data_IF_886338878586
#
_entry.id   IF_886338878586
#
_cell.length_a   1.000
_cell.length_b   1.000
_cell.length_c   1.000
_cell.angle_alpha   90.00
_cell.angle_beta   90.00
_cell.angle_gamma   90.00
#
_symmetry.space_group_name_H-M   'P 1'
#
loop_
_entity.id
_entity.type
_entity.pdbx_description
1 polymer ?
#
# COMPACT_ATOMS: atom_id res chain seq x y z
N UNK A 1 -1.14 7.40 14.58
CA UNK A 1 -1.11 8.34 13.19
C UNK A 1 -0.75 7.45 11.93
N UNK A 2 -0.93 8.40 10.77
CA UNK A 2 -0.55 7.92 9.41
C UNK A 2 0.12 9.13 8.91
N UNK A 3 1.38 9.10 8.35
CA UNK A 3 1.95 10.12 7.71
C UNK A 3 2.36 9.68 6.09
N UNK A 4 2.07 10.52 5.00
CA UNK A 4 2.38 10.31 3.92
C UNK A 4 3.86 10.34 3.77
N UNK A 5 4.60 9.91 3.09
CA UNK A 5 5.67 10.04 2.91
C UNK A 5 5.80 10.81 1.25
N UNK A 6 5.80 9.93 -0.02
CA UNK A 6 5.68 9.97 -1.17
C UNK A 6 4.56 9.14 -1.56
N UNK A 7 3.96 9.33 -3.40
CA UNK A 7 3.60 8.56 -3.96
C UNK A 7 2.30 7.68 -3.35
N UNK A 8 2.63 6.16 -2.71
CA UNK A 8 2.26 4.97 -2.34
C UNK A 8 2.70 5.00 -0.63
N UNK A 9 3.76 5.60 -0.88
CA UNK A 9 4.54 5.59 0.73
C UNK A 9 3.84 6.13 1.60
N UNK A 10 3.44 5.57 3.00
CA UNK A 10 2.89 6.25 4.50
C UNK A 10 3.57 5.36 4.99
N UNK A 11 3.81 5.72 6.26
CA UNK A 11 4.63 5.64 7.80
C UNK A 11 3.30 5.35 8.45
N UNK A 12 2.34 4.01 9.24
CA UNK A 12 1.73 4.20 10.39
C UNK A 12 1.92 3.82 11.36
N UNK A 13 1.85 4.98 12.63
CA UNK A 13 2.48 4.28 13.65
C UNK A 13 1.38 4.01 14.69
N UNK A 14 1.24 2.90 15.14
CA UNK A 14 0.12 2.52 15.97
C UNK A 14 1.13 2.16 17.51
N UNK A 15 0.18 1.41 18.32
CA UNK A 15 0.39 1.79 20.04
C UNK A 15 1.81 0.94 20.26
N UNK A 16 2.01 -0.22 19.43
CA UNK A 16 3.21 -1.64 19.45
C UNK A 16 4.20 -1.38 18.57
N UNK A 17 3.36 -0.81 17.15
CA UNK A 17 4.36 -1.15 15.98
C UNK A 17 4.41 0.01 15.05
N UNK A 18 5.15 0.40 13.99
CA UNK A 18 5.23 1.55 13.21
C UNK A 18 5.18 -0.10 11.99
N UNK A 19 4.57 0.58 11.04
CA UNK A 19 3.74 -0.11 9.67
C UNK A 19 4.71 0.29 8.77
N UNK A 20 5.52 0.52 7.84
CA UNK A 20 5.91 1.67 6.57
C UNK A 20 5.79 0.82 5.53
N UNK A 21 5.18 1.12 4.43
CA UNK A 21 4.39 0.58 3.42
C UNK A 21 4.98 1.71 2.46
N UNK A 22 5.71 0.78 1.19
CA UNK A 22 6.45 1.59 -0.50
C UNK A 22 6.90 2.29 -0.39
N UNK A 23 7.79 2.43 0.80
CA UNK A 23 8.67 3.92 0.91
C UNK A 23 10.00 3.64 -0.05
N UNK A 24 9.83 4.33 -1.34
CA UNK A 24 10.79 4.77 -2.41
C UNK A 24 11.97 5.73 -2.04
N UNK A 25 10.90 6.81 -2.04
CA UNK A 25 11.57 8.08 -2.13
C UNK A 25 10.76 8.82 -0.41
N UNK A 26 11.13 10.12 -0.43
CA UNK A 26 10.90 11.16 0.25
C UNK A 26 11.64 11.00 1.51
N UNK A 27 11.64 12.18 3.09
CA UNK A 27 12.18 12.18 3.76
C UNK A 27 11.16 10.88 4.86
N UNK A 28 11.99 10.03 5.88
CA UNK A 28 11.36 9.25 6.50
C UNK A 28 11.76 10.18 7.82
N UNK A 29 10.30 10.41 8.38
CA UNK A 29 10.57 10.80 9.92
C UNK A 29 11.34 9.97 11.19
N UNK A 30 11.88 10.58 12.28
CA UNK A 30 12.49 10.17 13.26
C UNK A 30 11.35 8.74 13.71
N UNK A 31 11.99 7.38 13.69
CA UNK A 31 10.98 6.53 13.92
C UNK A 31 11.21 6.10 15.70
N UNK A 32 9.90 6.13 16.19
CA UNK A 32 10.32 5.57 17.72
C UNK A 32 10.54 4.45 17.46
N UNK A 33 10.92 4.07 19.03
CA UNK A 33 11.40 3.07 19.46
C UNK A 33 11.03 1.67 19.82
N UNK A 34 10.23 1.54 18.30
CA UNK A 34 9.06 0.19 17.98
C UNK A 34 9.48 -0.53 17.24
N UNK A 35 8.95 -1.88 17.03
CA UNK A 35 9.31 -2.74 16.13
C UNK A 35 8.70 -2.23 15.12
N UNK A 36 9.68 -2.75 13.75
CA UNK A 36 8.77 -1.78 12.56
C UNK A 36 8.48 -3.45 11.41
N UNK A 37 7.78 -3.06 10.98
CA UNK A 37 7.28 -3.98 9.96
C UNK A 37 7.47 -2.87 8.26
N UNK A 38 8.11 -3.74 7.63
CA UNK A 38 8.20 -2.83 6.53
C UNK A 38 7.41 -3.31 5.15
N UNK A 39 7.05 -3.06 4.32
CA UNK A 39 5.71 -4.01 3.28
C UNK A 39 6.25 -2.97 2.14
N UNK A 40 6.30 -3.60 1.18
CA UNK A 40 6.63 -3.62 0.41
C UNK A 40 5.81 -4.04 -1.11
N UNK A 41 4.59 -3.63 -1.36
CA UNK A 41 3.80 -4.35 -2.37
C UNK A 41 4.55 -5.21 -3.71
N UNK A 42 5.40 -4.15 -4.27
CA UNK A 42 6.20 -4.39 -6.26
C UNK A 42 7.36 -4.29 -6.22
N UNK A 43 8.22 -4.52 -7.53
CA UNK A 43 9.35 -3.85 -7.28
C UNK A 43 9.56 -2.74 -8.33
N UNK A 44 8.55 -2.11 -9.18
CA UNK A 44 8.45 -0.80 -9.40
C UNK A 44 9.03 0.14 -8.98
N UNK A 45 9.97 1.27 -9.34
CA UNK A 45 10.67 1.92 -8.70
C UNK A 45 9.87 3.05 -8.22
N UNK A 46 8.82 3.45 -8.30
CA UNK A 46 7.65 4.16 -7.64
C UNK A 46 7.25 3.62 -5.83
N UNK A 47 7.54 2.45 -6.18
CA UNK A 47 7.10 1.35 -5.00
C UNK A 47 8.03 0.81 -4.21
N UNK A 48 9.51 0.71 -4.82
CA UNK A 48 10.71 0.12 -4.01
C UNK A 48 11.85 0.54 -4.14
N UNK A 49 12.96 1.34 -3.23
CA UNK A 49 13.98 1.07 -2.77
C UNK A 49 14.91 0.29 -2.67
N UNK A 50 16.10 -0.63 -2.70
CA UNK A 50 17.48 -1.29 -1.56
C UNK A 50 17.47 -0.47 -0.75
N UNK A 51 16.72 0.58 -0.61
CA UNK A 51 17.48 1.67 1.13
C UNK A 51 16.47 1.72 2.01
N UNK A 52 15.37 0.91 1.71
CA UNK A 52 14.78 -0.23 2.57
C UNK A 52 15.60 -0.98 3.65
N UNK A 53 16.58 -1.62 3.28
CA UNK A 53 17.48 -2.65 3.67
C UNK A 53 18.05 -2.08 4.46
N UNK A 54 18.10 -0.53 4.67
CA UNK A 54 19.35 0.02 5.88
C UNK A 54 18.57 -0.04 7.15
N UNK A 55 17.42 0.14 7.34
CA UNK A 55 16.40 -0.13 8.14
C UNK A 55 16.65 -1.11 9.02
N UNK A 56 17.62 -2.20 8.80
CA UNK A 56 17.80 -3.64 9.66
C UNK A 56 19.00 -2.73 10.42
N UNK A 57 19.38 -1.86 10.69
CA UNK A 57 20.53 -1.10 11.55
C UNK A 57 20.91 -1.82 12.97
N UNK A 58 19.39 -2.45 13.45
CA UNK A 58 19.95 -3.14 14.92
C UNK A 58 19.20 -2.22 16.39
N UNK A 59 19.23 -1.29 15.62
CA UNK A 59 18.58 -0.40 16.47
C UNK A 59 16.99 -0.68 17.33
N UNK A 60 16.52 -1.46 16.47
CA UNK A 60 14.84 -2.02 16.88
C UNK A 60 14.43 -3.37 16.05
N UNK A 61 14.25 -4.38 16.35
CA UNK A 61 13.86 -5.03 15.43
C UNK A 61 12.56 -4.88 14.26
N UNK A 62 13.12 -5.09 13.16
CA UNK A 62 12.33 -5.14 11.83
C UNK A 62 11.93 -6.47 11.23
N UNK A 63 10.96 -6.52 10.73
CA UNK A 63 10.34 -7.03 9.17
C UNK A 63 10.43 -6.97 8.11
N UNK A 64 10.34 -7.59 7.05
CA UNK A 64 10.60 -6.91 5.39
C UNK A 64 9.13 -7.87 4.71
N UNK A 65 8.37 -7.19 4.57
CA UNK A 65 7.35 -8.08 4.05
C UNK A 65 7.07 -7.76 2.58
N UNK A 66 7.86 -8.57 1.95
CA UNK A 66 7.87 -7.82 0.39
C UNK A 66 7.33 -8.86 -0.88
N UNK A 67 6.44 -8.16 -1.43
CA UNK A 67 6.22 -9.00 -2.87
C UNK A 67 7.23 -10.03 -3.80
N UNK A 68 6.95 -11.42 -4.36
CA UNK A 68 7.77 -12.11 -4.45
C UNK A 68 8.33 -11.81 -5.67
N UNK A 69 7.70 -10.74 -6.10
CA UNK A 69 8.82 -10.19 -7.82
C UNK A 69 10.24 -9.48 -7.67
N UNK A 70 10.12 -9.07 -6.08
CA UNK A 70 11.10 -8.52 -5.08
C UNK A 70 12.30 -9.53 -4.61
N UNK A 71 11.76 -10.80 -4.29
CA UNK A 71 13.20 -11.68 -4.21
C UNK A 71 14.17 -11.33 -5.54
N UNK A 72 15.35 -11.25 -4.40
CA UNK A 72 16.46 -10.57 -5.80
C UNK A 72 17.09 -12.19 -6.13
N UNK A 73 17.40 -11.94 -7.04
CA UNK A 73 18.42 -12.10 -7.79
C UNK A 73 19.74 -12.62 -7.34
N UNK A 74 20.66 -13.48 -7.04
CA UNK A 74 22.30 -13.55 -6.84
C UNK A 74 22.88 -11.90 -7.23
N UNK A 75 22.88 -11.33 -8.67
CA UNK A 75 23.63 -9.81 -8.86
C UNK A 75 22.29 -9.17 -8.14
N UNK A 76 21.39 -8.75 -7.78
CA UNK A 76 20.66 -8.06 -6.94
C UNK A 76 21.20 -7.71 -5.97
N UNK A 77 21.22 -9.34 -4.97
CA UNK A 77 21.67 -9.27 -3.73
C UNK A 77 23.06 -8.35 -3.21
N UNK A 78 24.35 -9.02 -4.77
CA UNK A 78 25.24 -7.93 -4.41
C UNK A 78 25.09 -6.89 -4.61
N UNK A 79 24.31 -6.21 -5.91
CA UNK A 79 23.85 -4.86 -5.91
C UNK A 79 23.61 -4.27 -4.73
N UNK A 80 22.60 -4.47 -4.04
CA UNK A 80 21.87 -4.25 -2.99
C UNK A 80 22.49 -4.32 -1.59
N UNK A 81 23.39 -5.04 -1.48
CA UNK A 81 24.20 -5.35 -0.23
C UNK A 81 23.60 -5.87 0.82
N UNK A 82 22.51 -6.87 0.61
CA UNK A 82 21.85 -7.90 1.18
C UNK A 82 23.12 -9.06 1.89
N UNK A 83 22.98 -9.27 3.46
CA UNK A 83 23.28 -10.08 3.65
C UNK A 83 22.74 -11.23 4.41
N UNK A 84 23.12 -12.14 4.45
CA UNK A 84 22.29 -13.89 4.83
C UNK A 84 21.51 -13.34 6.11
N UNK A 85 21.91 -12.20 7.11
CA UNK A 85 21.12 -11.82 8.10
C UNK A 85 20.12 -11.01 7.72
N UNK A 86 20.53 -9.73 6.68
CA UNK A 86 18.83 -9.37 6.64
C UNK A 86 18.17 -10.14 5.69
N UNK A 87 18.22 -11.21 4.89
CA UNK A 87 17.89 -11.62 4.04
C UNK A 87 16.64 -12.64 5.03
N UNK A 88 17.29 -13.11 6.04
CA UNK A 88 16.42 -13.47 7.17
C UNK A 88 15.59 -12.63 7.95
N UNK A 89 15.50 -11.87 7.75
CA UNK A 89 14.25 -10.75 8.21
C UNK A 89 13.65 -10.84 7.06
N UNK A 90 13.47 -11.08 6.14
CA UNK A 90 12.27 -11.03 4.88
C UNK A 90 11.81 -12.07 4.82
N UNK A 91 10.32 -11.97 4.37
CA UNK A 91 9.45 -12.43 3.81
C UNK A 91 8.53 -12.15 2.35
N UNK A 92 8.69 -13.12 1.71
CA UNK A 92 8.56 -12.68 0.69
C UNK A 92 7.19 -13.22 0.18
N UNK A 93 6.13 -12.80 -0.44
CA UNK A 93 4.64 -13.17 -0.68
C UNK A 93 4.19 -12.68 -1.43
N UNK A 94 3.54 -13.64 -2.07
CA UNK A 94 2.50 -13.54 -3.33
C UNK A 94 0.98 -13.18 -2.75
N UNK A 95 0.14 -13.43 -3.37
CA UNK A 95 -1.60 -13.46 -3.19
C UNK A 95 -1.85 -14.64 -2.37
N UNK A 96 -2.74 -13.90 -1.68
CA UNK A 96 -3.70 -14.86 -1.04
C UNK A 96 -2.88 -15.49 0.04
N UNK A 97 -1.60 -15.09 0.59
CA UNK A 97 -0.70 -15.48 1.42
C UNK A 97 -1.25 -14.86 3.03
N UNK A 98 -0.82 -15.46 4.23
CA UNK A 98 -0.70 -14.77 5.70
C UNK A 98 0.42 -15.15 6.27
N UNK A 99 0.94 -14.38 7.04
CA UNK A 99 1.81 -14.26 8.15
C UNK A 99 1.88 -13.69 9.22
N UNK A 100 2.40 -14.53 10.07
CA UNK A 100 2.66 -13.70 11.45
C UNK A 100 3.67 -12.66 11.79
N UNK A 101 3.86 -11.24 11.62
CA UNK A 101 5.12 -10.44 11.43
C UNK A 101 5.85 -10.37 13.13
N UNK A 102 5.23 -10.24 13.53
CA UNK A 102 5.38 -9.96 15.19
C UNK A 102 3.87 -10.38 16.21
N UNK A 103 4.52 -10.80 17.40
CA UNK A 103 3.64 -11.17 18.21
C UNK A 103 1.94 -10.49 17.91
N UNK A 104 0.94 -11.12 17.61
CA UNK A 104 -0.64 -9.75 17.78
C UNK A 104 -0.47 -8.52 16.64
N UNK A 105 0.60 -8.83 15.71
CA UNK A 105 0.62 -8.34 13.94
C UNK A 105 0.62 -9.74 12.92
N UNK A 106 -0.28 -9.58 12.46
CA UNK A 106 -0.54 -10.09 10.90
C UNK A 106 -0.79 -9.77 9.68
N UNK A 107 -0.30 -10.55 8.76
CA UNK A 107 -0.77 -9.88 7.61
C UNK A 107 -1.57 -11.16 6.83
N UNK A 108 -2.58 -9.95 5.61
CA UNK A 108 -2.88 -11.11 4.88
C UNK A 108 -2.59 -10.37 3.51
N UNK A 109 -2.33 -11.27 1.89
CA UNK A 109 -2.21 -10.41 0.97
C UNK A 109 -3.13 -10.36 0.01
N UNK A 110 -3.62 -9.80 -1.13
CA UNK A 110 -3.85 -9.58 -2.36
C UNK A 110 -3.89 -10.12 -3.25
N UNK A 111 -4.10 -10.11 -4.37
CA UNK A 111 -3.09 -10.54 -5.42
C UNK A 111 -3.57 -9.19 -6.38
N UNK A 112 -2.44 -8.66 -6.72
CA UNK A 112 -2.45 -7.30 -7.46
C UNK A 112 -3.11 -7.64 -9.02
N UNK A 113 -3.56 -6.33 -9.43
CA UNK A 113 -4.21 -5.74 -10.86
C UNK A 113 -2.88 -5.73 -12.18
N UNK A 114 -1.70 -5.13 -11.70
CA UNK A 114 -0.51 -4.86 -11.95
C UNK A 114 0.53 -6.04 -11.41
N UNK A 115 1.92 -5.81 -10.93
CA UNK A 115 2.44 -6.59 -9.97
C UNK A 115 2.05 -6.59 -8.42
N UNK A 116 2.74 -7.55 -7.80
CA UNK A 116 3.13 -7.96 -6.21
C UNK A 116 1.63 -8.25 -5.88
N UNK A 117 1.42 -7.25 -4.82
CA UNK A 117 0.34 -7.83 -4.04
C UNK A 117 -0.29 -6.31 -3.08
N UNK A 118 -1.34 -6.23 -2.94
CA UNK A 118 -1.96 -5.35 -1.79
C UNK A 118 -1.34 -6.47 -0.13
N UNK A 119 -1.54 -5.13 0.60
CA UNK A 119 -1.77 -6.05 2.31
C UNK A 119 -2.76 -5.53 3.02
N UNK A 120 -2.91 -6.39 4.02
CA UNK A 120 -4.27 -6.10 4.79
C UNK A 120 -3.42 -6.47 5.99
N UNK A 121 -3.52 -5.69 6.87
CA UNK A 121 -2.54 -5.44 8.23
C UNK A 121 -3.54 -5.41 9.32
N UNK A 122 -3.65 -6.70 10.40
CA UNK A 122 -3.56 -6.38 11.39
C UNK A 122 -2.82 -5.98 12.58
N UNK A 123 -3.32 -5.06 13.48
CA UNK A 123 -1.90 -4.96 14.54
C UNK A 123 -2.88 -3.78 15.30
N UNK A 124 -2.91 -3.72 16.51
CA UNK A 124 -3.46 -2.86 17.80
C UNK A 124 -4.72 -2.95 17.65
N UNK A 125 -5.45 -4.05 17.63
CA UNK A 125 -6.77 -3.77 17.45
C UNK A 125 -7.40 -3.22 16.40
N UNK A 126 -6.64 -2.84 15.10
CA UNK A 126 -7.26 -2.33 14.08
C UNK A 126 -6.39 -3.28 12.71
N UNK A 127 -7.26 -2.93 11.94
CA UNK A 127 -7.07 -3.08 10.40
C UNK A 127 -6.57 -2.18 9.67
N UNK A 128 -5.01 -2.22 8.94
CA UNK A 128 -4.85 -1.02 7.69
C UNK A 128 -4.39 -2.11 6.51
N UNK A 129 -5.70 -1.42 5.39
CA UNK A 129 -4.95 -2.20 3.76
C UNK A 129 -4.10 -0.87 3.10
N UNK A 130 -3.17 -1.83 2.41
CA UNK A 130 -2.60 -1.14 1.14
C UNK A 130 -2.47 -1.50 0.06
N UNK A 131 -3.26 -0.66 -0.95
CA UNK A 131 -3.95 -1.84 -2.01
C UNK A 131 -2.50 -1.81 -2.87
N UNK A 132 -0.98 -1.34 -2.63
CA UNK A 132 0.25 -1.34 -4.01
C UNK A 132 -1.10 -1.16 -4.94
N UNK A 133 -0.52 -1.91 -6.12
CA UNK A 133 -1.27 -1.41 -7.48
C UNK A 133 -2.26 -2.19 -7.59
N UNK A 134 -2.65 -2.74 -6.82
CA UNK A 134 -4.73 -3.32 -7.05
C UNK A 134 -5.43 -2.43 -6.97
N UNK A 135 -5.77 -2.13 -8.48
CA UNK A 135 -6.08 -1.28 -8.77
C UNK A 135 -6.94 -1.69 -10.20
N UNK A 136 -8.41 -0.65 -10.33
CA UNK A 136 -9.07 -0.96 -11.41
C UNK A 136 -9.15 -0.04 -13.08
N UNK A 137 -7.34 -0.71 -13.25
CA UNK A 137 -6.49 -0.08 -14.57
C UNK A 137 -7.59 -0.18 -15.43
N UNK A 138 -7.98 0.87 -16.30
CA UNK A 138 -9.25 1.44 -17.32
C UNK A 138 -8.46 2.85 -18.04
N UNK A 139 -7.45 1.82 -18.82
CA UNK A 139 -6.47 2.73 -20.11
C UNK A 139 -7.55 2.73 -21.70
N UNK A 140 -7.73 4.37 -21.85
CA UNK A 140 -8.84 4.55 -23.20
C UNK A 140 -7.92 3.72 -24.19
N UNK A 141 -7.03 4.07 -24.70
CA UNK A 141 -5.67 3.49 -25.25
C UNK A 141 -5.55 2.10 -25.75
N UNK A 142 -6.10 1.15 -24.49
CA UNK A 142 -5.86 -0.42 -24.34
C UNK A 142 -7.51 -0.98 -25.19
N UNK A 143 -7.38 -2.30 -25.63
CA UNK A 143 -8.87 -2.61 -25.79
C UNK A 143 -9.56 -3.42 -24.74
N UNK A 144 -10.89 -3.42 -25.65
CA UNK A 144 -11.79 -3.86 -24.72
C UNK A 144 -11.85 -4.63 -23.76
N UNK A 145 -10.71 -5.62 -24.37
CA UNK A 145 -10.92 -7.36 -23.58
C UNK A 145 -9.93 -7.16 -23.15
N UNK A 146 -8.41 -6.12 -22.67
CA UNK A 146 -7.92 -6.20 -21.54
C UNK A 146 -8.76 -5.14 -20.58
N UNK A 147 -9.27 -4.23 -20.64
CA UNK A 147 -10.36 -3.48 -20.04
C UNK A 147 -11.39 -4.12 -19.05
N UNK A 148 -11.86 -5.19 -19.84
CA UNK A 148 -12.92 -5.76 -19.14
C UNK A 148 -11.84 -7.07 -18.24
N UNK A 149 -10.45 -7.58 -18.36
CA UNK A 149 -10.14 -8.46 -17.62
C UNK A 149 -9.41 -7.36 -16.28
N UNK A 150 -9.49 -6.19 -16.43
CA UNK A 150 -8.88 -5.44 -15.24
C UNK A 150 -10.14 -5.16 -14.56
N UNK A 151 -10.73 -4.94 -14.94
CA UNK A 151 -12.48 -4.53 -14.42
C UNK A 151 -12.44 -6.09 -13.44
N UNK A 152 -12.85 -7.01 -14.05
CA UNK A 152 -12.71 -9.16 -13.77
C UNK A 152 -11.80 -9.16 -12.73
N UNK A 153 -10.82 -8.71 -12.82
CA UNK A 153 -9.43 -9.12 -12.15
C UNK A 153 -9.44 -8.53 -10.32
N UNK A 154 -9.75 -6.57 -11.15
CA UNK A 154 -9.86 -5.60 -9.78
C UNK A 154 -11.04 -6.21 -8.69
N UNK A 155 -12.23 -6.64 -9.25
CA UNK A 155 -13.45 -6.89 -8.61
C UNK A 155 -13.44 -8.50 -7.55
N UNK A 156 -12.66 -9.01 -8.41
CA UNK A 156 -12.25 -10.69 -7.82
C UNK A 156 -11.54 -10.54 -7.13
N UNK A 157 -10.09 -9.90 -7.19
CA UNK A 157 -9.29 -9.97 -6.01
C UNK A 157 -9.82 -9.14 -4.73
N UNK A 158 -10.46 -7.98 -4.87
CA UNK A 158 -11.09 -6.91 -4.10
C UNK A 158 -12.19 -7.56 -2.78
N UNK A 159 -13.08 -8.81 -3.65
CA UNK A 159 -14.03 -9.76 -2.86
C UNK A 159 -13.85 -10.23 -1.40
N UNK A 160 -12.20 -10.73 -1.39
CA UNK A 160 -12.42 -11.28 0.13
C UNK A 160 -12.35 -9.92 1.34
N UNK A 161 -12.36 -8.35 0.90
CA UNK A 161 -13.00 -7.50 1.26
C UNK A 161 -14.11 -7.36 2.00
N UNK A 162 -15.00 -7.34 1.02
CA UNK A 162 -16.19 -7.06 0.82
C UNK A 162 -17.09 -6.93 2.08
N UNK A 163 -17.63 -6.36 2.92
CA UNK A 163 -18.46 -5.92 3.98
C UNK A 163 -17.12 -5.74 5.43
N UNK A 164 -16.02 -6.10 4.84
CA UNK A 164 -14.84 -6.13 6.53
C UNK A 164 -14.67 -5.26 6.51
N UNK A 165 -14.42 -4.63 8.51
CA UNK A 165 -14.16 -3.77 8.25
C UNK A 165 -12.76 -3.26 8.61
N UNK A 166 -12.49 -1.74 7.87
CA UNK A 166 -11.07 -1.39 7.75
C UNK A 166 -10.85 -0.11 8.46
N UNK A 167 -10.01 -0.43 9.34
CA UNK A 167 -9.98 1.55 10.33
C UNK A 167 -8.95 2.48 9.34
N UNK A 168 -7.94 1.98 8.32
CA UNK A 168 -7.37 2.70 7.10
C UNK A 168 -7.09 1.82 6.27
N UNK A 169 -7.15 2.83 5.17
CA UNK A 169 -7.31 2.48 3.78
C UNK A 169 -6.47 3.25 2.77
N UNK A 170 -5.23 2.76 2.29
CA UNK A 170 -4.43 3.51 1.44
C UNK A 170 -5.06 2.67 0.03
N UNK A 171 -5.30 3.83 -1.18
CA UNK A 171 -5.82 3.34 -2.32
C UNK A 171 -5.91 4.50 -3.42
N UNK A 172 -4.98 3.93 -4.26
CA UNK A 172 -4.76 4.96 -5.68
C UNK A 172 -5.42 5.51 -6.33
N UNK A 173 -5.48 6.70 -6.27
CA UNK A 173 -6.40 7.72 -7.20
C UNK A 173 -5.86 8.17 -8.70
N UNK A 174 -5.56 7.87 -9.45
CA UNK A 174 -4.48 7.66 -10.34
C UNK A 174 -5.41 8.52 -11.42
N UNK A 175 -5.23 10.04 -11.90
CA UNK A 175 -4.88 10.94 -13.27
C UNK A 175 -4.90 10.60 -14.28
N UNK A 176 -4.07 9.87 -14.66
CA UNK A 176 -3.58 8.92 -15.82
C UNK A 176 -5.04 8.09 -16.65
N UNK A 177 -5.70 7.75 -15.68
CA UNK A 177 -6.93 7.30 -16.30
C UNK A 177 -7.70 7.62 -16.51
N UNK A 178 -8.14 9.43 -16.78
CA UNK A 178 -8.33 10.03 -17.53
C UNK A 178 -10.23 10.20 -16.75
N UNK A 179 -10.75 9.80 -17.89
CA UNK A 179 -12.52 9.64 -17.21
C UNK A 179 -12.83 8.84 -16.32
N UNK A 180 -11.53 7.94 -15.73
CA UNK A 180 -12.01 6.33 -15.43
C UNK A 180 -11.19 6.52 -13.83
N UNK A 181 -10.87 8.05 -13.45
CA UNK A 181 -10.13 7.81 -12.36
C UNK A 181 -10.56 7.93 -10.93
N UNK A 182 -11.45 7.50 -10.97
CA UNK A 182 -12.41 6.91 -9.53
C UNK A 182 -13.03 5.70 -9.78
N UNK A 183 -13.58 5.31 -10.82
CA UNK A 183 -13.40 3.78 -10.50
C UNK A 183 -13.24 2.90 -9.66
N UNK A 184 -11.93 2.54 -9.89
CA UNK A 184 -11.63 2.27 -8.42
C UNK A 184 -11.68 2.16 -7.20
N UNK A 185 -11.38 3.41 -6.86
CA UNK A 185 -11.80 3.78 -5.32
C UNK A 185 -12.88 4.12 -4.96
N UNK A 186 -14.13 4.73 -5.82
CA UNK A 186 -15.67 4.65 -5.90
C UNK A 186 -16.16 3.05 -5.22
N UNK A 187 -15.42 1.79 -6.60
CA UNK A 187 -15.98 0.81 -6.27
C UNK A 187 -15.43 0.25 -4.79
N UNK A 188 -13.85 0.22 -4.41
CA UNK A 188 -13.59 -0.33 -3.08
C UNK A 188 -14.52 0.57 -1.87
N UNK A 189 -14.99 1.89 -2.30
CA UNK A 189 -15.49 2.37 -1.04
C UNK A 189 -16.73 2.14 -1.03
N UNK A 190 -17.76 1.49 -1.81
CA UNK A 190 -18.93 1.18 -1.89
C UNK A 190 -19.06 -0.95 -1.34
N UNK A 191 -18.24 -1.13 -1.55
CA UNK A 191 -17.53 -3.15 -1.11
C UNK A 191 -17.25 -3.20 -0.08
N UNK A 192 -16.49 -2.00 1.02
CA UNK A 192 -15.79 -1.99 1.92
C UNK A 192 -16.60 -1.18 3.16
N UNK A 193 -15.84 -1.87 4.27
CA UNK A 193 -16.69 -0.98 5.30
C UNK A 193 -15.78 -0.02 6.17
N UNK A 194 -15.17 0.69 5.39
CA UNK A 194 -13.93 1.51 5.50
C UNK A 194 -14.48 2.91 6.15
N UNK A 195 -13.92 2.80 7.30
CA UNK A 195 -13.59 4.40 8.42
C UNK A 195 -13.03 5.32 7.53
N UNK A 196 -11.60 5.20 7.11
CA UNK A 196 -10.92 6.77 6.18
C UNK A 196 -9.82 6.29 5.33
N UNK A 197 -9.96 6.99 4.22
CA UNK A 197 -9.36 6.46 3.33
C UNK A 197 -8.59 7.55 2.57
N UNK A 198 -7.05 7.05 2.64
CA UNK A 198 -5.92 8.31 1.91
C UNK A 198 -5.62 8.22 0.96
N UNK A 199 -6.10 8.74 -0.32
CA UNK A 199 -5.89 8.30 -1.24
C UNK A 199 -4.27 8.38 -1.87
N UNK A 200 -3.65 7.99 -2.54
CA UNK A 200 -2.47 7.66 -2.93
C UNK A 200 -1.99 7.38 -4.79
N UNK A 201 -0.76 7.40 -5.06
CA UNK A 201 -0.65 7.22 -6.28
C UNK A 201 -1.27 8.06 -7.55
N UNK A 202 -1.27 9.90 -6.66
CA UNK A 202 -1.96 10.73 -7.59
C UNK A 202 -1.12 11.75 -8.50
N UNK A 203 0.47 11.37 -8.75
CA UNK A 203 1.81 11.64 -9.38
C UNK A 203 1.84 13.44 -9.26
N UNK A 204 1.41 13.72 -7.60
CA UNK A 204 1.51 14.99 -7.36
C UNK A 204 0.06 15.53 -7.64
N UNK A 205 -0.91 15.33 -8.36
CA UNK A 205 -1.94 16.13 -8.98
C UNK A 205 -3.23 15.67 -7.57
N UNK A 206 -3.11 16.46 -6.34
CA UNK A 206 -3.57 16.31 -5.19
C UNK A 206 -4.75 16.84 -5.15
N UNK A 207 -4.89 17.80 -6.13
CA UNK A 207 -6.46 17.92 -6.26
C UNK A 207 -7.39 17.21 -7.25
N UNK A 208 -6.80 15.89 -7.46
CA UNK A 208 -7.99 14.57 -8.10
C UNK A 208 -9.25 14.15 -6.77
N UNK A 209 -8.32 14.19 -5.40
CA UNK A 209 -8.94 14.21 -4.19
C UNK A 209 -10.51 15.34 -3.94
N UNK A 210 -10.03 16.37 -4.12
CA UNK A 210 -11.45 17.60 -4.11
C UNK A 210 -12.21 17.06 -5.78
N UNK A 211 -11.60 16.40 -6.63
CA UNK A 211 -12.50 16.13 -7.94
C UNK A 211 -13.57 14.54 -7.49
N UNK A 212 -12.62 13.95 -7.20
CA UNK A 212 -13.41 12.63 -6.55
C UNK A 212 -14.92 12.99 -5.05
N UNK A 213 -14.18 13.66 -4.70
CA UNK A 213 -15.05 14.48 -3.14
C UNK A 213 -16.62 15.06 -4.04
N UNK A 214 -16.10 15.61 -4.78
CA UNK A 214 -17.45 16.58 -6.11
C UNK A 214 -18.19 15.41 -6.42
N UNK A 215 -17.67 14.29 -7.43
CA UNK A 215 -18.19 13.56 -7.80
C UNK A 215 -18.95 12.61 -6.84
N UNK A 216 -18.40 12.25 -5.65
CA UNK A 216 -18.92 11.55 -4.87
C UNK A 216 -19.00 11.88 -3.44
N UNK A 217 -20.25 12.77 -3.26
CA UNK A 217 -20.50 13.26 -1.80
C UNK A 217 -20.87 12.57 -0.69
N UNK A 218 -21.30 11.71 -1.33
CA UNK A 218 -21.95 10.59 -0.10
C UNK A 218 -20.23 9.66 0.08
N UNK A 219 -19.24 9.74 -0.27
CA UNK A 219 -17.90 8.91 -0.43
C UNK A 219 -17.07 9.92 0.66
N UNK A 220 -17.12 11.05 0.46
CA UNK A 220 -16.36 12.39 0.90
C UNK A 220 -16.15 11.95 2.28
N UNK A 221 -17.01 11.82 3.25
CA UNK A 221 -16.84 11.94 4.55
C UNK A 221 -15.74 11.19 4.99
N UNK A 222 -15.88 9.88 4.09
CA UNK A 222 -14.45 8.70 4.37
C UNK A 222 -12.98 9.09 4.30
N UNK A 223 -12.57 10.07 3.25
CA UNK A 223 -11.73 10.83 2.63
C UNK A 223 -11.14 11.74 3.40
N UNK A 224 -9.52 11.53 3.39
CA UNK A 224 -8.91 12.41 4.32
C UNK A 224 -7.84 12.91 2.63
N UNK A 225 -8.12 14.15 2.83
CA UNK A 225 -7.34 14.69 1.24
C UNK A 225 -5.71 14.49 1.78
N UNK A 226 -4.77 14.16 0.52
CA UNK A 226 -3.22 14.07 0.88
C UNK A 226 -3.23 15.24 -0.67
N UNK A 227 -2.37 16.32 0.53
CA UNK A 227 -1.87 17.70 0.01
C UNK A 227 -0.48 17.84 -0.43
N UNK A 228 0.35 17.11 0.21
CA UNK A 228 1.82 17.58 0.48
C UNK A 228 2.34 15.85 1.08
N UNK A 229 4.30 16.16 0.66
CA UNK A 229 4.11 14.80 1.59
C UNK A 229 4.72 15.54 2.43
N UNK A 230 4.94 14.83 3.22
CA UNK A 230 5.23 14.70 5.07
C UNK A 230 4.27 14.95 5.72
N UNK A 231 2.62 14.77 5.14
CA UNK A 231 1.79 15.69 5.95
C UNK A 231 0.87 14.31 6.72
N UNK A 232 0.57 14.21 8.20
CA UNK A 232 0.00 13.42 8.81
C UNK A 232 -0.96 13.97 9.54
N UNK A 233 -1.69 12.74 9.29
CA UNK A 233 -3.30 12.29 9.80
C UNK A 233 -3.31 11.97 10.85
N UNK A 234 -4.50 12.18 12.38
CA UNK A 234 -4.87 10.92 13.08
C UNK A 234 -5.88 10.21 12.84
N UNK A 235 -5.94 8.84 13.27
CA UNK A 235 -6.69 7.87 12.35
C UNK A 235 -6.76 7.38 14.14
#
# INVERSE_FOLDING_TARGET
RATFLDHSGFLVELADVCLLFDWWKGALPPLPEKPLAVFVSHRHEDHFSPAVFSLADGTRPVRFLLGKDIRPTEKNRARWGLTDETLSLCSFLGGNEHAEVFPGVTVETLPSTDEGVAFVVGACGRTVYHAGDLHWWHWEGEDRAWNRNMEVNFQRFLRPLEGRHIDLAMVPLDGRLEGAFDWGLAYFLAHTDTDTVLPMHQWGQFALTERFCALHPELAPRIRPVTAPAQTFTI
#
